data_IF_351853252717
#
_entry.id   IF_351853252717
#
_cell.length_a   1.000
_cell.length_b   1.000
_cell.length_c   1.000
_cell.angle_alpha   90.00
_cell.angle_beta   90.00
_cell.angle_gamma   90.00
#
_symmetry.space_group_name_H-M   'P 1'
#
loop_
_entity.id
_entity.type
_entity.pdbx_description
1 polymer ?
#
# COMPACT_ATOMS: atom_id res chain seq x y z
N UNK A 1 11.07 -0.56 4.43
CA UNK A 1 9.88 -0.67 5.80
C UNK A 1 8.82 -1.94 5.15
N UNK A 2 8.61 -2.37 6.51
CA UNK A 2 7.71 -3.77 6.67
C UNK A 2 6.51 -2.58 6.63
N UNK A 3 5.09 -3.49 6.30
CA UNK A 3 3.94 -2.54 6.53
C UNK A 3 3.04 -4.04 7.20
N UNK A 4 2.35 -3.82 7.75
CA UNK A 4 1.73 -4.79 8.35
C UNK A 4 0.79 -4.51 7.51
N UNK A 5 -0.18 -6.36 7.13
CA UNK A 5 -1.37 -6.13 5.88
C UNK A 5 -2.11 -7.38 6.68
N UNK A 6 -3.23 -6.75 6.63
CA UNK A 6 -4.65 -7.51 7.30
C UNK A 6 -5.86 -8.37 5.46
N UNK A 7 -5.45 -9.25 5.35
CA UNK A 7 -6.36 -10.19 4.03
C UNK A 7 -7.57 -10.02 4.44
N UNK A 8 -7.77 -9.19 3.73
CA UNK A 8 -9.74 -8.65 3.69
C UNK A 8 -10.28 -9.77 2.72
N UNK A 9 -11.82 -10.12 3.46
CA UNK A 9 -12.43 -11.11 2.34
C UNK A 9 -13.23 -9.94 1.86
N UNK A 10 -13.52 -10.19 0.22
CA UNK A 10 -14.69 -9.02 -0.35
C UNK A 10 -16.30 -9.56 -0.12
N UNK A 11 -16.55 -10.44 0.20
CA UNK A 11 -17.85 -10.72 1.06
C UNK A 11 -17.47 -10.37 2.61
N UNK A 12 -18.64 -9.38 2.91
CA UNK A 12 -18.77 -9.35 4.22
C UNK A 12 -18.64 -10.21 5.69
N UNK A 13 -17.81 -9.77 7.07
CA UNK A 13 -17.76 -10.71 7.94
C UNK A 13 -17.78 -11.70 8.48
N UNK A 14 -16.30 -11.12 9.27
CA UNK A 14 -16.14 -12.00 10.65
C UNK A 14 -15.06 -11.62 10.74
N UNK A 15 -13.97 -11.45 12.06
CA UNK A 15 -13.18 -11.33 13.18
C UNK A 15 -13.08 -12.44 13.64
N UNK A 16 -11.91 -13.53 13.55
CA UNK A 16 -11.84 -14.19 14.41
C UNK A 16 -10.53 -14.88 14.46
N UNK A 17 -10.00 -14.16 15.68
CA UNK A 17 -9.56 -14.80 16.85
C UNK A 17 -9.23 -16.59 17.19
N UNK A 18 -7.42 -17.02 17.06
CA UNK A 18 -7.89 -18.37 16.94
C UNK A 18 -8.46 -19.18 18.06
N UNK A 19 -8.94 -20.50 18.02
CA UNK A 19 -8.36 -21.30 18.94
C UNK A 19 -8.32 -22.95 18.38
N UNK A 20 -6.89 -23.56 18.26
CA UNK A 20 -6.55 -24.53 17.88
C UNK A 20 -7.22 -25.84 18.82
N UNK A 21 -7.47 -27.19 17.70
CA UNK A 21 -7.50 -28.67 18.17
C UNK A 21 -7.00 -29.30 17.06
N UNK A 22 -5.79 -30.33 17.56
CA UNK A 22 -5.84 -31.91 16.84
C UNK A 22 -5.80 -31.90 15.24
N UNK A 23 -4.38 -32.70 14.83
CA UNK A 23 -4.48 -34.32 14.97
C UNK A 23 -4.99 -35.37 13.82
N UNK A 24 -4.05 -35.75 13.13
CA UNK A 24 -3.83 -36.52 12.60
C UNK A 24 -4.34 -36.73 11.09
N UNK A 25 -3.06 -37.04 10.24
CA UNK A 25 -3.03 -37.66 8.97
C UNK A 25 -3.60 -38.82 8.42
N UNK A 26 -3.91 -38.72 7.23
CA UNK A 26 -4.46 -39.84 6.61
C UNK A 26 -3.84 -39.35 4.90
N UNK A 27 -3.71 -40.49 4.14
CA UNK A 27 -2.73 -41.14 2.79
C UNK A 27 -2.89 -41.19 1.41
N UNK A 28 -2.66 -40.72 0.84
CA UNK A 28 -2.31 -41.20 -0.32
C UNK A 28 -3.53 -42.36 -1.35
N UNK A 29 -3.87 -41.13 -2.63
CA UNK A 29 -3.37 -42.37 -3.77
C UNK A 29 -4.16 -41.77 -4.88
N UNK A 30 -3.37 -40.76 -5.93
CA UNK A 30 -3.12 -41.11 -7.52
C UNK A 30 -4.32 -42.28 -8.17
N UNK A 31 -5.12 -41.40 -9.39
CA UNK A 31 -4.11 -41.33 -10.71
C UNK A 31 -5.18 -40.87 -11.88
N UNK A 32 -4.76 -40.77 -12.89
CA UNK A 32 -4.70 -40.79 -14.27
C UNK A 32 -5.50 -39.55 -15.49
N UNK A 33 -4.82 -39.85 -16.48
CA UNK A 33 -5.22 -38.81 -17.57
C UNK A 33 -6.27 -38.86 -17.93
N UNK A 34 -6.82 -38.35 -19.09
CA UNK A 34 -6.91 -38.80 -20.75
C UNK A 34 -6.87 -37.08 -21.24
N UNK A 35 -7.14 -37.49 -22.42
CA UNK A 35 -6.63 -36.15 -24.01
C UNK A 35 -7.41 -35.76 -24.50
N UNK A 36 -7.95 -34.39 -25.03
CA UNK A 36 -8.71 -34.16 -26.20
C UNK A 36 -9.53 -33.60 -26.01
N UNK A 37 -9.88 -32.22 -26.53
CA UNK A 37 -10.91 -31.10 -26.74
C UNK A 37 -10.13 -29.84 -27.23
N UNK A 38 -10.10 -29.25 -28.45
CA UNK A 38 -9.98 -28.47 -29.33
C UNK A 38 -11.14 -27.05 -29.16
N UNK A 39 -11.27 -26.10 -28.15
CA UNK A 39 -12.08 -24.80 -27.59
C UNK A 39 -10.65 -23.77 -27.73
N UNK A 40 -11.12 -22.65 -28.71
CA UNK A 40 -10.14 -21.70 -28.10
C UNK A 40 -10.50 -20.84 -27.29
N UNK A 41 -9.91 -21.15 -26.06
CA UNK A 41 -9.95 -20.86 -24.63
C UNK A 41 -8.99 -19.73 -24.11
N UNK A 42 -8.66 -18.60 -24.01
CA UNK A 42 -7.83 -17.99 -23.58
C UNK A 42 -7.41 -18.39 -22.42
N UNK A 43 -5.83 -19.37 -22.91
CA UNK A 43 -5.60 -19.95 -22.11
C UNK A 43 -4.73 -19.34 -20.97
N UNK A 44 -5.07 -19.12 -19.38
CA UNK A 44 -4.77 -18.55 -18.67
C UNK A 44 -3.33 -19.30 -18.46
N UNK A 45 -2.54 -18.64 -18.75
CA UNK A 45 -1.14 -19.57 -18.83
C UNK A 45 -0.04 -19.04 -17.69
N UNK A 46 -0.35 -20.02 -16.73
CA UNK A 46 -0.42 -20.05 -14.58
C UNK A 46 1.44 -20.54 -14.81
N UNK A 47 2.47 -19.43 -14.96
CA UNK A 47 3.57 -19.75 -14.87
C UNK A 47 3.53 -20.70 -13.46
N UNK A 48 4.82 -21.93 -13.66
CA UNK A 48 5.43 -22.45 -12.06
C UNK A 48 6.34 -21.66 -11.44
N UNK A 49 6.73 -20.63 -11.52
CA UNK A 49 7.19 -19.60 -11.26
C UNK A 49 6.81 -18.43 -11.68
N UNK A 50 6.13 -17.46 -10.30
CA UNK A 50 5.56 -16.39 -10.89
C UNK A 50 6.50 -15.27 -10.42
N UNK A 51 7.44 -14.46 -11.27
CA UNK A 51 8.84 -13.62 -10.82
C UNK A 51 7.60 -12.12 -10.25
N UNK A 52 6.49 -11.93 -10.24
CA UNK A 52 5.68 -11.16 -9.76
C UNK A 52 6.19 -10.76 -7.92
N UNK A 53 5.57 -11.98 -7.59
CA UNK A 53 5.45 -12.06 -6.14
C UNK A 53 5.58 -13.78 -6.06
N UNK A 54 6.87 -13.73 -4.90
CA UNK A 54 6.69 -14.89 -4.25
C UNK A 54 6.27 -15.07 -2.63
N UNK A 55 5.71 -16.45 -2.22
CA UNK A 55 5.37 -16.32 -0.51
C UNK A 55 6.71 -17.12 -0.25
N UNK A 56 7.08 -17.13 1.13
CA UNK A 56 7.55 -17.84 2.12
C UNK A 56 6.67 -19.22 2.60
N UNK A 57 7.64 -20.10 2.88
CA UNK A 57 6.98 -21.25 3.46
C UNK A 57 5.92 -20.99 4.45
N UNK A 58 6.19 -20.11 5.44
CA UNK A 58 5.34 -19.80 6.14
C UNK A 58 4.02 -18.51 5.61
N UNK A 59 4.22 -17.74 4.76
CA UNK A 59 3.64 -16.70 4.18
C UNK A 59 2.38 -17.98 3.37
N UNK A 60 2.49 -18.97 2.70
CA UNK A 60 2.23 -19.66 1.87
C UNK A 60 1.10 -20.94 2.99
N UNK A 61 1.59 -21.27 3.81
CA UNK A 61 1.00 -22.02 4.73
C UNK A 61 -0.43 -21.28 5.58
N UNK A 62 -0.61 -20.04 5.89
CA UNK A 62 -1.17 -18.85 6.50
C UNK A 62 -2.05 -18.50 5.52
N UNK A 63 -1.74 -18.44 3.90
CA UNK A 63 -2.44 -18.13 2.99
C UNK A 63 -3.67 -19.64 2.54
N UNK A 64 -3.32 -20.58 2.73
CA UNK A 64 -3.20 -22.11 2.31
C UNK A 64 -5.01 -21.93 3.25
N UNK A 65 -4.24 -21.65 4.35
CA UNK A 65 -5.02 -22.47 5.47
C UNK A 65 -6.44 -21.32 5.81
N UNK A 66 -6.32 -19.83 5.33
CA UNK A 66 -7.06 -19.04 4.95
C UNK A 66 -8.45 -19.15 3.76
N UNK A 67 -7.58 -19.65 2.70
CA UNK A 67 -8.11 -20.18 1.32
C UNK A 67 -9.23 -21.51 2.27
N UNK A 68 -8.44 -22.82 2.56
CA UNK A 68 -9.47 -23.69 3.26
C UNK A 68 -10.56 -23.31 3.66
N UNK A 69 -10.99 -22.16 4.62
CA UNK A 69 -12.01 -21.64 5.68
C UNK A 69 -12.91 -21.09 4.26
N UNK A 70 -12.84 -21.16 3.60
CA UNK A 70 -13.26 -20.39 2.47
C UNK A 70 -14.77 -21.35 1.75
N UNK A 71 -15.89 -21.00 1.68
CA UNK A 71 -16.64 -21.85 1.03
C UNK A 71 -16.59 -22.67 -0.36
N UNK A 72 -15.65 -21.94 -1.29
CA UNK A 72 -15.19 -22.25 -2.65
C UNK A 72 -13.73 -22.32 -2.93
N UNK A 73 -12.61 -22.77 -1.70
CA UNK A 73 -11.46 -22.45 -2.20
C UNK A 73 -10.94 -22.65 -3.61
N UNK A 74 -11.38 -23.85 -4.36
CA UNK A 74 -10.74 -23.98 -5.77
C UNK A 74 -10.99 -22.98 -6.47
N UNK A 75 -11.83 -22.15 -6.56
CA UNK A 75 -12.18 -21.25 -7.39
C UNK A 75 -11.39 -19.56 -7.05
N UNK A 76 -10.56 -19.92 -5.88
CA UNK A 76 -10.51 -18.84 -5.67
C UNK A 76 -9.12 -18.15 -5.86
N UNK A 77 -8.21 -17.34 -6.12
CA UNK A 77 -7.07 -16.61 -5.32
C UNK A 77 -6.73 -15.75 -4.94
N UNK A 78 -5.31 -16.00 -4.50
CA UNK A 78 -4.99 -14.43 -3.45
C UNK A 78 -4.85 -13.44 -4.64
N UNK A 79 -5.85 -12.39 -4.34
CA UNK A 79 -5.35 -11.34 -4.87
C UNK A 79 -4.41 -10.31 -4.17
N UNK A 80 -3.38 -9.46 -4.97
CA UNK A 80 -2.13 -8.76 -4.32
C UNK A 80 -2.80 -7.59 -5.74
N UNK A 81 -2.66 -5.87 -4.55
CA UNK A 81 -3.15 -4.97 -5.13
C UNK A 81 -2.30 -3.76 -4.77
N UNK A 82 -1.81 -3.00 -5.55
CA UNK A 82 -1.63 -1.35 -5.60
C UNK A 82 -2.25 -0.37 -5.22
N UNK A 83 -3.06 0.03 -4.53
CA UNK A 83 -3.91 0.80 -4.43
C UNK A 83 -3.76 2.84 -3.76
N UNK A 84 -2.55 2.62 -4.15
CA UNK A 84 -1.78 3.90 -3.31
C UNK A 84 -0.33 3.82 -2.46
N UNK A 85 -0.32 4.70 -2.32
CA UNK A 85 1.08 5.77 -1.67
C UNK A 85 0.86 5.01 -0.20
N UNK A 86 1.83 4.77 0.88
CA UNK A 86 2.00 4.94 2.17
C UNK A 86 2.77 5.27 2.77
N UNK A 87 3.19 6.44 3.32
CA UNK A 87 5.05 7.18 3.81
C UNK A 87 5.51 7.08 2.36
N UNK A 88 6.65 6.66 2.40
CA UNK A 88 7.51 6.22 1.59
C UNK A 88 7.41 4.70 0.28
N UNK A 89 6.52 3.96 0.77
CA UNK A 89 6.05 2.99 0.20
C UNK A 89 4.83 3.03 -0.20
N UNK A 90 4.30 2.06 -1.16
CA UNK A 90 3.28 1.49 -1.89
C UNK A 90 2.45 0.91 -1.01
N UNK A 91 0.95 1.58 -1.09
CA UNK A 91 -0.10 0.82 -0.31
C UNK A 91 -0.54 -0.47 -0.88
N UNK A 92 -1.25 -1.17 -0.11
CA UNK A 92 -1.65 -2.97 -0.79
C UNK A 92 -2.38 -2.86 -0.08
N UNK A 93 -3.78 -3.93 -1.04
CA UNK A 93 -4.80 -4.33 -0.35
C UNK A 93 -4.80 -5.86 -0.92
N UNK A 94 -4.81 -6.96 -0.10
CA UNK A 94 -4.74 -8.47 -0.21
C UNK A 94 -6.08 -8.84 0.18
N UNK A 95 -6.47 -9.78 -0.62
CA UNK A 95 -7.69 -10.11 -1.00
C UNK A 95 -7.99 -11.60 -1.26
N UNK A 96 -9.07 -12.39 -1.21
CA UNK A 96 -9.51 -13.67 -2.05
C UNK A 96 -10.65 -13.22 -2.99
N UNK A 97 -10.24 -13.63 -4.14
CA UNK A 97 -11.60 -13.12 -5.66
C UNK A 97 -11.50 -14.78 -5.93
N UNK A 98 -12.85 -14.53 -6.67
CA UNK A 98 -12.41 -15.89 -8.09
C UNK A 98 -11.90 -15.55 -9.23
N UNK A 99 -10.89 -16.18 -9.34
CA UNK A 99 -9.71 -16.40 -10.64
C UNK A 99 -10.24 -16.09 -12.49
N UNK A 100 -11.76 -16.53 -12.01
CA UNK A 100 -12.81 -16.06 -13.58
C UNK A 100 -12.67 -14.79 -13.69
N UNK A 101 -12.76 -13.70 -12.66
CA UNK A 101 -13.21 -12.43 -12.05
C UNK A 101 -11.46 -11.47 -13.10
N UNK A 102 -10.30 -12.43 -12.96
CA UNK A 102 -9.20 -11.32 -13.28
C UNK A 102 -9.72 -10.62 -14.72
N UNK A 103 -9.09 -9.22 -13.92
CA UNK A 103 -9.06 -8.72 -15.30
C UNK A 103 -8.16 -8.41 -16.54
N UNK A 104 -8.49 -7.73 -17.80
CA UNK A 104 -7.55 -8.35 -18.67
C UNK A 104 -6.12 -7.54 -18.58
N UNK A 105 -4.98 -8.18 -18.66
CA UNK A 105 -4.00 -8.03 -18.92
C UNK A 105 -2.71 -8.55 -17.19
N UNK A 106 -4.20 -8.78 -16.35
CA UNK A 106 -3.69 -9.43 -14.77
C UNK A 106 -2.73 -10.14 -14.84
N UNK A 107 -1.39 -10.49 -14.75
CA UNK A 107 -0.75 -11.24 -14.53
C UNK A 107 -1.12 -12.47 -12.92
N UNK A 108 -1.27 -13.75 -13.79
CA UNK A 108 -1.80 -14.85 -13.12
C UNK A 108 -0.92 -15.51 -13.36
N UNK A 109 0.02 -15.90 -11.80
CA UNK A 109 0.90 -17.47 -11.52
C UNK A 109 0.64 -18.03 -10.20
N UNK A 110 1.74 -19.02 -9.93
CA UNK A 110 1.51 -19.59 -9.08
C UNK A 110 2.51 -20.04 -8.26
N UNK A 111 2.82 -19.88 -7.07
CA UNK A 111 3.99 -20.25 -6.25
C UNK A 111 3.06 -21.41 -5.39
N UNK A 112 4.20 -22.61 -5.27
CA UNK A 112 3.43 -23.65 -4.82
C UNK A 112 2.03 -24.31 -4.99
N UNK A 113 1.02 -24.07 -4.22
CA UNK A 113 -0.10 -24.35 -4.19
C UNK A 113 -1.34 -22.76 -4.15
N UNK A 114 -0.58 -22.05 -3.90
CA UNK A 114 -1.82 -20.52 -4.05
C UNK A 114 -1.15 -20.16 -5.56
N UNK A 115 -2.49 -19.49 -5.86
CA UNK A 115 -2.45 -19.37 -7.19
C UNK A 115 -2.69 -18.05 -6.59
N UNK A 116 -2.32 -16.91 -7.21
CA UNK A 116 -1.94 -15.08 -7.56
C UNK A 116 -2.42 -14.20 -8.51
N UNK A 117 -3.62 -13.07 -8.48
CA UNK A 117 -3.46 -12.54 -9.64
C UNK A 117 -3.21 -11.39 -8.86
N UNK A 118 -2.44 -10.69 -9.74
CA UNK A 118 -1.93 -9.55 -9.98
C UNK A 118 -2.40 -8.54 -10.86
N UNK A 119 -3.41 -7.35 -11.03
CA UNK A 119 -3.91 -6.15 -11.55
C UNK A 119 -2.71 -5.99 -12.68
N UNK A 120 -3.10 -5.58 -13.99
CA UNK A 120 -1.99 -4.88 -14.80
C UNK A 120 -1.06 -3.85 -14.25
N UNK A 121 -1.97 -2.99 -13.29
CA UNK A 121 -1.56 -1.57 -12.93
C UNK A 121 -0.53 -1.93 -12.06
N UNK A 122 -0.51 -3.25 -11.22
CA UNK A 122 0.30 -3.35 -9.96
C UNK A 122 1.45 -4.01 -10.32
N UNK A 123 1.51 -4.52 -11.68
CA UNK A 123 2.03 -5.97 -12.11
C UNK A 123 3.94 -5.26 -11.77
N UNK A 124 4.38 -4.37 -12.28
CA UNK A 124 5.37 -3.54 -12.49
C UNK A 124 6.05 -2.90 -10.87
N UNK A 125 5.46 -2.78 -10.57
CA UNK A 125 5.55 -2.07 -8.81
C UNK A 125 5.62 -2.87 -8.09
N UNK A 126 4.90 -4.26 -8.24
CA UNK A 126 4.77 -5.42 -7.02
C UNK A 126 5.96 -6.72 -7.87
N UNK A 127 6.63 -6.26 -9.09
CA UNK A 127 8.07 -7.46 -9.39
C UNK A 127 9.39 -7.93 -8.51
N UNK A 128 8.86 -9.06 -8.40
CA UNK A 128 10.48 -9.65 -7.28
C UNK A 128 9.94 -9.31 -5.87
N UNK A 129 8.19 -8.60 -5.33
CA UNK A 129 8.34 -8.49 -4.31
C UNK A 129 8.11 -9.79 -3.41
N UNK A 130 8.40 -10.64 -2.15
CA UNK A 130 7.89 -11.37 -1.30
C UNK A 130 7.39 -11.25 -0.35
N UNK A 131 5.82 -12.08 -0.03
CA UNK A 131 4.89 -12.09 0.95
C UNK A 131 5.56 -12.78 1.84
N UNK A 132 5.53 -12.76 3.47
CA UNK A 132 6.21 -12.90 4.59
C UNK A 132 5.19 -12.78 5.23
N UNK A 133 5.53 -14.01 6.65
CA UNK A 133 4.77 -13.83 7.92
C UNK A 133 5.53 -13.07 8.93
N UNK A 134 5.04 -12.36 9.84
CA UNK A 134 6.00 -12.01 10.59
C UNK A 134 5.18 -12.11 12.32
N UNK A 135 6.02 -12.00 13.59
CA UNK A 135 5.34 -12.71 14.48
C UNK A 135 5.22 -11.49 14.94
N UNK A 136 6.06 -10.56 14.78
CA UNK A 136 5.92 -8.89 15.84
C UNK A 136 4.24 -8.26 15.36
N UNK A 137 4.24 -7.92 16.75
CA UNK A 137 2.80 -6.59 16.58
C UNK A 137 1.40 -7.47 16.16
N UNK A 138 1.89 -8.64 16.63
CA UNK A 138 0.39 -10.14 17.31
C UNK A 138 -0.04 -11.14 15.61
N UNK A 139 1.36 -11.26 14.72
CA UNK A 139 1.41 -12.16 13.68
C UNK A 139 0.68 -11.69 12.66
N UNK A 140 1.10 -11.66 11.35
CA UNK A 140 0.65 -11.22 10.21
C UNK A 140 1.32 -10.66 9.05
N UNK A 141 0.42 -10.97 8.06
CA UNK A 141 1.67 -10.80 6.36
C UNK A 141 1.84 -9.53 6.08
N UNK A 142 3.36 -9.75 5.85
CA UNK A 142 3.68 -8.74 5.11
C UNK A 142 4.60 -8.32 4.02
N UNK A 143 4.08 -7.08 3.44
CA UNK A 143 4.69 -7.87 1.74
C UNK A 143 6.55 -6.81 1.79
N UNK A 144 7.36 -7.70 1.46
CA UNK A 144 8.53 -6.72 1.03
C UNK A 144 8.39 -6.86 -0.23
N UNK A 145 8.60 -5.65 -0.57
CA UNK A 145 8.70 -4.81 -2.02
C UNK A 145 10.15 -4.43 -2.32
N UNK A 146 10.69 -4.69 -3.76
CA UNK A 146 12.16 -4.13 -3.93
C UNK A 146 11.68 -2.34 -4.39
N UNK A 147 10.64 -2.45 -5.21
CA UNK A 147 10.69 -1.08 -5.92
C UNK A 147 9.45 -0.11 -4.30
N UNK A 148 9.82 1.15 -5.04
CA UNK A 148 9.29 2.32 -4.31
C UNK A 148 8.37 2.96 -5.07
N UNK A 149 7.25 3.77 -4.67
CA UNK A 149 6.38 4.68 -5.42
C UNK A 149 7.72 5.80 -5.99
N UNK A 150 7.35 6.34 -7.00
CA UNK A 150 7.95 7.69 -7.87
C UNK A 150 7.62 8.59 -7.05
N UNK A 151 8.01 10.11 -7.08
CA UNK A 151 7.36 11.30 -6.48
C UNK A 151 6.35 11.36 -6.76
N UNK A 152 6.11 11.51 -8.38
CA UNK A 152 4.75 12.03 -8.99
C UNK A 152 3.90 11.25 -8.23
N UNK A 153 3.98 9.53 -8.19
CA UNK A 153 3.19 8.50 -7.56
C UNK A 153 2.55 9.31 -6.28
N UNK A 154 3.76 9.76 -5.29
CA UNK A 154 3.52 9.86 -4.00
C UNK A 154 3.10 11.34 -3.46
N UNK A 155 3.12 12.11 -4.66
CA UNK A 155 2.13 13.28 -4.55
C UNK A 155 1.85 14.40 -6.04
N UNK A 156 0.15 13.67 -6.50
CA UNK A 156 -0.08 12.89 -7.90
C UNK A 156 -0.57 14.95 -7.76
N UNK A 157 -0.51 15.43 -8.90
CA UNK A 157 -0.91 16.40 -9.16
C UNK A 157 0.22 17.72 -9.12
N UNK A 158 1.02 17.74 -8.43
CA UNK A 158 2.32 18.42 -8.48
C UNK A 158 3.16 18.58 -9.39
N UNK A 159 3.21 19.93 -9.96
CA UNK A 159 4.04 19.77 -11.09
C UNK A 159 5.42 19.41 -11.00
N UNK A 160 6.33 18.40 -12.33
CA UNK A 160 7.53 18.25 -12.37
C UNK A 160 8.46 18.67 -12.08
N UNK A 161 8.37 20.05 -11.95
CA UNK A 161 9.66 20.89 -11.99
C UNK A 161 10.02 21.21 -10.53
N UNK A 162 8.50 21.26 -9.77
CA UNK A 162 9.22 21.12 -8.11
C UNK A 162 9.54 19.91 -7.46
N UNK A 163 8.72 18.60 -8.25
CA UNK A 163 9.05 17.72 -7.87
C UNK A 163 10.29 17.24 -8.32
N UNK A 164 10.97 17.78 -9.16
CA UNK A 164 12.56 17.66 -9.66
C UNK A 164 13.60 18.26 -8.88
N UNK A 165 13.25 19.35 -8.17
CA UNK A 165 14.29 20.15 -6.86
C UNK A 165 14.42 18.58 -5.84
N UNK A 166 13.33 17.50 -5.36
CA UNK A 166 13.98 16.41 -5.11
C UNK A 166 14.17 16.86 -3.21
N UNK A 167 14.76 16.29 -2.16
CA UNK A 167 14.57 16.42 -1.45
C UNK A 167 15.63 15.41 -0.57
N UNK A 168 16.61 15.39 -1.32
CA UNK A 168 17.97 14.90 -0.80
C UNK A 168 19.08 15.75 -0.24
N UNK A 169 18.65 17.31 -0.79
CA UNK A 169 19.51 18.41 0.42
C UNK A 169 19.55 18.79 1.77
N UNK A 170 20.64 19.05 2.19
CA UNK A 170 21.04 19.24 3.62
C UNK A 170 19.70 20.22 4.29
N UNK A 171 19.20 20.88 3.88
CA UNK A 171 17.80 22.11 4.01
C UNK A 171 16.45 21.40 4.22
N UNK A 172 16.62 20.55 3.19
CA UNK A 172 15.88 19.29 2.92
C UNK A 172 15.51 17.90 3.91
N UNK A 173 16.64 16.99 3.94
CA UNK A 173 16.45 16.37 5.59
C UNK A 173 16.48 17.03 6.95
N UNK A 174 16.84 18.28 7.35
CA UNK A 174 16.77 18.77 8.03
C UNK A 174 14.90 19.02 8.10
N UNK A 175 14.50 19.82 7.19
CA UNK A 175 12.92 20.39 7.32
C UNK A 175 11.99 18.64 7.57
N UNK A 176 12.32 17.97 7.21
CA UNK A 176 11.68 16.77 6.98
C UNK A 176 11.68 15.86 8.64
N UNK A 177 13.04 16.22 9.30
CA UNK A 177 13.20 16.10 10.47
C UNK A 177 11.94 16.72 11.60
N UNK A 178 12.34 18.12 10.91
CA UNK A 178 11.46 19.04 11.96
C UNK A 178 9.43 18.85 11.90
N UNK A 179 9.24 18.17 10.76
CA UNK A 179 8.17 17.77 10.25
C UNK A 179 7.89 16.51 10.88
N UNK A 180 8.84 15.33 10.99
CA UNK A 180 8.47 13.84 11.36
C UNK A 180 8.48 14.35 12.96
N UNK A 181 9.26 15.44 13.68
CA UNK A 181 9.62 14.51 15.00
C UNK A 181 9.07 16.07 15.89
N UNK A 182 8.29 16.72 15.56
CA UNK A 182 7.67 18.07 15.93
C UNK A 182 6.02 18.12 15.75
N UNK A 183 5.88 18.86 13.87
CA UNK A 183 5.08 18.87 13.07
C UNK A 183 4.21 17.82 13.33
N UNK A 184 3.98 16.85 12.78
CA UNK A 184 3.54 15.43 12.92
C UNK A 184 2.84 15.27 14.05
N UNK A 185 3.21 14.96 14.80
CA UNK A 185 3.40 14.57 16.64
C UNK A 185 2.23 15.87 17.11
N UNK A 186 2.42 17.07 16.68
CA UNK A 186 1.50 18.02 16.99
C UNK A 186 0.02 17.95 16.50
N UNK A 187 0.12 17.57 14.96
CA UNK A 187 -1.16 17.40 14.27
C UNK A 187 -2.26 16.37 14.47
N UNK A 188 -1.17 15.03 14.26
CA UNK A 188 -1.70 13.97 14.09
C UNK A 188 -2.92 13.14 15.45
N UNK A 189 -2.95 14.57 15.96
CA UNK A 189 -4.27 14.13 17.03
C UNK A 189 -5.10 14.59 16.84
N UNK A 190 -5.74 15.45 15.74
CA UNK A 190 -6.26 16.23 14.66
C UNK A 190 -6.65 15.05 13.40
N UNK A 191 -5.67 14.32 13.16
CA UNK A 191 -5.63 13.35 11.76
C UNK A 191 -5.34 13.91 10.99
N UNK A 192 -4.43 14.98 11.49
CA UNK A 192 -3.50 15.40 10.33
C UNK A 192 -2.05 15.11 10.08
N UNK A 193 -1.54 15.39 9.04
CA UNK A 193 -0.40 15.06 8.70
C UNK A 193 0.55 15.96 7.56
N UNK A 194 1.27 17.06 7.04
CA UNK A 194 2.49 17.23 6.49
C UNK A 194 3.13 16.49 5.97
N UNK A 195 3.83 16.50 4.64
CA UNK A 195 4.64 16.22 3.90
C UNK A 195 5.45 16.77 3.18
N UNK A 196 6.56 16.73 3.35
CA UNK A 196 7.34 17.70 2.59
C UNK A 196 7.45 17.16 0.90
N UNK A 197 7.48 17.56 0.18
CA UNK A 197 7.28 17.44 -1.10
C UNK A 197 8.63 18.08 -2.24
N UNK A 198 9.28 18.77 -1.96
CA UNK A 198 10.49 19.39 -2.49
C UNK A 198 10.81 20.54 -1.03
N UNK A 199 12.26 20.72 -1.92
CA UNK A 199 12.78 22.07 -1.35
C UNK A 199 14.10 22.59 -2.22
N UNK A 200 13.58 23.76 -2.57
CA UNK A 200 14.70 24.62 -3.11
C UNK A 200 15.36 24.76 -2.49
N UNK A 201 16.62 24.71 -2.21
CA UNK A 201 18.24 24.80 -1.76
C UNK A 201 18.65 26.05 -1.76
N UNK A 202 18.76 26.58 -3.18
CA UNK A 202 19.10 27.72 -3.25
C UNK A 202 17.88 29.31 -2.89
N UNK A 203 16.82 29.18 -3.11
CA UNK A 203 15.88 30.15 -2.94
C UNK A 203 15.35 29.73 -1.56
N UNK A 204 15.73 28.70 -0.38
CA UNK A 204 15.43 28.08 0.63
C UNK A 204 13.67 27.98 0.90
N UNK A 205 13.51 27.52 -0.33
CA UNK A 205 11.75 27.16 -0.40
C UNK A 205 11.43 25.85 0.52
N UNK A 206 10.68 25.69 1.16
CA UNK A 206 9.92 24.38 1.62
C UNK A 206 8.85 23.64 0.43
N UNK A 207 8.21 23.23 -0.06
CA UNK A 207 7.15 22.82 -0.71
C UNK A 207 6.46 21.52 0.00
N UNK A 208 5.05 21.55 0.84
CA UNK A 208 4.70 20.44 1.44
C UNK A 208 3.51 20.36 1.23
N UNK A 209 2.98 19.42 1.25
CA UNK A 209 1.42 18.54 1.54
C UNK A 209 0.68 18.52 2.74
N UNK A 210 -0.57 18.84 3.01
CA UNK A 210 -1.39 18.48 3.64
C UNK A 210 -2.50 17.22 3.10
N UNK A 211 -2.10 16.23 4.23
CA UNK A 211 -3.15 15.61 4.53
C UNK A 211 -4.28 15.12 5.40
N UNK A 212 -5.30 14.08 5.53
CA UNK A 212 -6.09 13.74 6.69
C UNK A 212 -7.04 14.85 6.67
N UNK A 213 -7.24 15.24 8.37
CA UNK A 213 -8.16 16.31 8.85
C UNK A 213 -7.67 17.33 8.41
N UNK A 214 -6.44 17.73 7.97
CA UNK A 214 -5.83 19.41 7.49
C UNK A 214 -6.30 19.54 5.70
N UNK A 215 -6.45 18.67 5.00
CA UNK A 215 -7.12 18.70 4.04
C UNK A 215 -8.69 19.18 3.65
N UNK A 216 -9.33 18.59 4.70
CA UNK A 216 -10.49 18.82 4.25
C UNK A 216 -11.16 19.65 5.20
N UNK A 217 -10.71 20.86 6.64
CA UNK A 217 -10.99 21.28 7.16
C UNK A 217 -11.58 22.80 6.88
N UNK A 218 -12.52 23.59 6.41
CA UNK A 218 -12.27 24.79 5.83
C UNK A 218 -11.39 26.00 7.09
N UNK A 219 -12.20 25.76 8.18
CA UNK A 219 -12.25 26.42 9.55
C UNK A 219 -10.12 27.00 10.23
N UNK A 220 -9.54 25.90 9.55
CA UNK A 220 -8.26 25.70 10.02
C UNK A 220 -7.24 25.90 9.44
N UNK A 221 -7.40 25.68 7.86
CA UNK A 221 -6.61 25.63 7.09
C UNK A 221 -5.46 26.89 7.00
N UNK A 222 -5.92 28.00 7.10
CA UNK A 222 -4.89 29.30 7.10
C UNK A 222 -4.16 29.08 8.28
N UNK A 223 -4.57 28.87 9.27
CA UNK A 223 -4.12 28.78 10.68
C UNK A 223 -3.14 27.58 11.03
N UNK A 224 -3.31 26.27 10.33
CA UNK A 224 -2.83 25.19 10.47
C UNK A 224 -1.70 25.57 9.16
N UNK A 225 -1.46 25.91 8.29
CA UNK A 225 -0.45 25.94 7.13
C UNK A 225 0.41 27.19 7.94
N UNK A 226 0.39 28.02 8.60
CA UNK A 226 0.88 29.07 9.37
C UNK A 226 1.20 28.62 10.35
N UNK A 227 0.85 27.76 11.15
CA UNK A 227 1.46 27.10 11.94
C UNK A 227 2.91 26.37 11.60
N UNK A 228 2.53 25.14 10.70
CA UNK A 228 3.92 24.89 10.61
C UNK A 228 4.53 25.36 9.42
N UNK A 229 4.38 26.65 8.96
CA UNK A 229 5.65 27.81 8.51
C UNK A 229 6.09 27.96 9.52
N UNK A 230 6.01 28.43 10.67
CA UNK A 230 6.05 29.31 12.05
C UNK A 230 7.37 28.12 12.46
N UNK A 231 6.52 26.86 12.75
CA UNK A 231 7.72 25.53 13.43
C UNK A 231 8.68 25.49 12.33
N UNK A 232 8.53 25.12 10.65
CA UNK A 232 9.49 25.04 10.26
C UNK A 232 10.71 26.29 10.21
N UNK A 233 10.28 27.58 10.04
CA UNK A 233 11.05 28.56 10.38
C UNK A 233 11.95 29.12 11.39
N UNK A 234 10.99 28.39 12.89
CA UNK A 234 11.81 28.32 14.14
C UNK A 234 12.73 27.75 14.57
N UNK A 235 12.76 26.30 13.39
CA UNK A 235 13.67 25.42 13.64
C UNK A 235 14.59 26.00 12.56
N UNK A 236 14.33 26.82 11.45
CA UNK A 236 15.30 26.26 10.01
C UNK A 236 15.10 28.18 9.75
N UNK A 237 16.14 28.88 10.86
CA UNK A 237 15.61 30.57 10.08
C UNK A 237 16.15 30.80 8.89
N UNK A 238 16.90 30.12 8.20
CA UNK A 238 17.36 29.90 6.92
C UNK A 238 16.11 30.35 5.93
N UNK A 239 14.85 29.45 6.00
CA UNK A 239 13.64 29.27 4.89
C UNK A 239 13.63 30.53 4.86
N UNK A 240 12.86 31.04 3.32
CA UNK A 240 12.59 32.24 3.19
C UNK A 240 10.99 32.15 2.82
N UNK A 241 10.74 31.43 2.38
CA UNK A 241 9.46 30.76 2.23
C UNK A 241 8.72 29.18 2.43
N UNK A 242 7.73 28.54 2.85
CA UNK A 242 7.33 27.78 2.81
C UNK A 242 5.92 27.57 2.23
N UNK A 243 5.89 26.69 1.12
CA UNK A 243 4.34 27.25 0.28
C UNK A 243 3.73 25.67 0.10
N UNK A 244 2.40 26.12 0.43
CA UNK A 244 1.46 24.59 0.41
C UNK A 244 1.14 24.23 -0.62
N UNK A 245 1.20 23.19 -1.34
CA UNK A 245 0.43 22.43 -2.58
C UNK A 245 -1.09 21.66 -2.98
N UNK A 246 -1.16 21.66 -1.34
CA UNK A 246 -2.24 20.93 -1.44
C UNK A 246 -3.18 21.35 -1.92
N UNK A 247 -4.15 19.94 -3.13
CA UNK A 247 -5.52 20.42 -3.24
C UNK A 247 -6.39 20.13 -2.52
N UNK A 248 -6.75 21.84 -1.78
CA UNK A 248 -7.75 21.76 -0.55
C UNK A 248 -9.29 21.93 -1.39
N UNK A 249 -9.58 21.63 -2.64
CA UNK A 249 -10.65 21.53 -3.12
C UNK A 249 -11.21 20.55 -3.28
N UNK A 250 -10.23 19.41 -3.23
CA UNK A 250 -10.60 17.71 -3.89
C UNK A 250 -10.30 16.97 -2.14
N UNK A 251 -10.77 17.29 -1.40
CA UNK A 251 -10.68 17.22 0.23
C UNK A 251 -11.47 15.90 0.65
N UNK A 252 -11.32 14.51 0.56
CA UNK A 252 -12.32 13.66 0.56
C UNK A 252 -12.50 13.45 2.01
N UNK A 253 -13.18 14.67 3.28
CA UNK A 253 -13.46 14.12 4.29
C UNK A 253 -14.65 15.76 4.49
N UNK A 254 -15.85 15.53 4.15
CA UNK A 254 -16.51 15.97 4.84
C UNK A 254 -17.13 15.83 6.51
N UNK A 255 -16.59 16.13 6.87
CA UNK A 255 -16.79 16.19 8.68
C UNK A 255 -17.72 16.96 9.21
N UNK A 256 -19.26 16.88 8.10
CA UNK A 256 -20.22 17.83 8.58
C UNK A 256 -21.39 17.66 7.53
N UNK A 257 -21.51 15.95 7.24
CA UNK A 257 -23.34 16.22 6.63
C UNK A 257 -24.71 15.94 7.64
N UNK A 258 -24.75 17.42 7.90
CA UNK A 258 -25.89 17.91 8.62
C UNK A 258 -27.07 17.57 7.55
N UNK A 259 -28.10 16.28 7.89
CA UNK A 259 -29.04 16.17 6.98
C UNK A 259 -30.21 17.32 7.89
#
# INVERSE_FOLDING_TARGET
MASHIQVRCSSGSSKLTHSWASGERLTTSNLSRSRTGTSSLHCLFVADTFDVLTLTDEARNVVLDALAAEASPQDLALWVEVIGTQGPGYAYDLYFSEISQAPEGAAIGRDGEVTIVVPASSVEKLRGSRLEFSNNGGGGLVLVNPHQPSAAERHPGIPEDILALGIEGELAVRAQRVLDDEVNPSIASHGGRADLVAMDEDAKIAYITMGGGCQGCSLSRMTLSQGIETALRAALPELTEVRDLTDHASGANPYYSHA
#
